data_IF_871812660835
#
_entry.id   IF_871812660835
#
_cell.length_a   1.000
_cell.length_b   1.000
_cell.length_c   1.000
_cell.angle_alpha   90.00
_cell.angle_beta   90.00
_cell.angle_gamma   90.00
#
_symmetry.space_group_name_H-M   'P 1'
#
loop_
_entity.id
_entity.type
_entity.pdbx_description
1 polymer ?
#
# COMPACT_ATOMS: atom_id res chain seq x y z
N UNK A 1 9.27 -33.37 30.52
CA UNK A 1 9.21 -33.82 29.26
C UNK A 1 7.94 -33.56 29.08
N UNK A 2 7.26 -32.82 27.86
CA UNK A 2 8.57 -31.73 27.09
C UNK A 2 8.31 -31.93 25.40
N UNK A 3 7.12 -31.46 25.39
CA UNK A 3 6.70 -31.10 24.11
C UNK A 3 7.27 -31.31 22.92
N UNK A 4 6.19 -31.98 21.68
CA UNK A 4 5.16 -31.02 21.17
C UNK A 4 6.04 -30.51 20.13
N UNK A 5 5.38 -31.08 18.74
CA UNK A 5 5.47 -31.43 17.53
C UNK A 5 5.23 -30.47 16.61
N UNK A 6 5.88 -29.35 16.22
CA UNK A 6 5.38 -27.84 15.63
C UNK A 6 4.76 -28.86 14.08
N UNK A 7 3.31 -27.95 14.14
CA UNK A 7 2.74 -27.55 12.86
C UNK A 7 3.17 -27.01 11.59
N UNK A 8 2.81 -27.80 10.33
CA UNK A 8 3.88 -27.15 9.50
C UNK A 8 3.76 -25.73 8.61
N UNK A 9 5.31 -25.48 8.12
CA UNK A 9 5.17 -25.20 6.73
C UNK A 9 3.80 -24.41 6.13
N UNK A 10 4.06 -22.93 6.54
CA UNK A 10 3.35 -22.02 5.64
C UNK A 10 4.78 -21.25 4.79
N UNK A 11 5.38 -21.85 4.24
CA UNK A 11 6.27 -21.31 3.18
C UNK A 11 5.44 -20.25 2.38
N UNK A 12 5.49 -19.26 1.88
CA UNK A 12 4.52 -18.44 1.27
C UNK A 12 5.80 -18.64 -0.47
N UNK A 13 6.79 -19.50 -1.13
CA UNK A 13 7.20 -19.32 -2.26
C UNK A 13 6.37 -19.67 -2.99
N UNK A 14 5.70 -18.61 -3.68
CA UNK A 14 4.41 -18.32 -4.96
C UNK A 14 4.93 -17.45 -5.48
N UNK A 15 6.40 -17.36 -6.48
CA UNK A 15 7.09 -17.20 -7.72
C UNK A 15 5.65 -16.42 -8.62
N UNK A 16 4.71 -17.70 -8.19
CA UNK A 16 3.74 -16.96 -9.40
C UNK A 16 2.97 -15.93 -9.18
N UNK A 17 2.85 -15.30 -8.22
CA UNK A 17 1.80 -13.68 -7.72
C UNK A 17 2.83 -12.82 -8.52
N UNK A 18 4.34 -12.84 -8.32
CA UNK A 18 4.80 -11.79 -8.69
C UNK A 18 5.09 -11.46 -10.34
N UNK A 19 5.01 -12.31 -10.71
CA UNK A 19 5.19 -12.55 -12.29
C UNK A 19 3.62 -11.90 -12.89
N UNK A 20 2.29 -11.93 -12.78
CA UNK A 20 1.26 -11.31 -12.90
C UNK A 20 1.01 -10.13 -12.26
N UNK A 21 1.45 -9.92 -11.07
CA UNK A 21 1.88 -8.33 -10.52
C UNK A 21 2.58 -7.50 -11.26
N UNK A 22 3.41 -7.69 -11.76
CA UNK A 22 4.43 -7.10 -12.25
C UNK A 22 4.33 -6.83 -14.13
N UNK A 23 3.35 -7.90 -14.82
CA UNK A 23 2.93 -7.61 -16.10
C UNK A 23 1.91 -6.39 -15.92
N UNK A 24 0.85 -6.52 -15.13
CA UNK A 24 0.10 -5.74 -14.91
C UNK A 24 0.59 -3.79 -14.72
N UNK A 25 2.01 -3.78 -14.34
CA UNK A 25 2.59 -2.53 -14.52
C UNK A 25 4.12 -2.27 -15.65
N UNK A 26 3.84 -2.92 -16.51
CA UNK A 26 4.75 -3.10 -17.73
C UNK A 26 3.90 -2.35 -18.93
N UNK A 27 4.69 -1.07 -19.13
CA UNK A 27 4.04 -0.36 -20.21
C UNK A 27 4.94 0.01 -21.43
N UNK A 28 4.70 -0.58 -22.38
CA UNK A 28 5.94 0.23 -23.87
C UNK A 28 4.99 1.49 -23.92
N UNK A 29 5.35 2.66 -23.35
CA UNK A 29 4.85 4.27 -23.72
C UNK A 29 5.72 4.77 -25.11
N UNK A 30 5.00 5.35 -26.53
CA UNK A 30 5.45 5.66 -27.08
C UNK A 30 5.94 6.64 -27.08
N UNK A 31 7.02 6.32 -28.03
CA UNK A 31 8.00 7.97 -27.92
C UNK A 31 8.45 9.20 -27.19
N UNK A 32 8.29 9.54 -26.33
CA UNK A 32 8.28 11.02 -26.01
C UNK A 32 7.96 11.00 -24.53
N UNK A 33 9.16 11.53 -23.87
CA UNK A 33 9.48 11.69 -22.68
C UNK A 33 9.39 10.26 -21.51
N UNK A 34 11.03 10.07 -21.43
CA UNK A 34 11.12 9.00 -20.42
C UNK A 34 11.40 9.35 -18.88
N UNK A 35 9.94 9.52 -18.16
CA UNK A 35 10.27 9.23 -16.86
C UNK A 35 10.55 7.39 -17.08
N UNK A 36 11.99 7.12 -16.43
CA UNK A 36 12.47 5.95 -16.63
C UNK A 36 11.87 4.99 -15.14
N UNK A 37 10.94 4.47 -15.67
CA UNK A 37 10.49 3.19 -14.20
C UNK A 37 10.46 2.10 -14.28
N UNK A 38 12.36 1.81 -14.42
CA UNK A 38 12.53 0.24 -14.55
C UNK A 38 12.06 -0.24 -13.69
N UNK A 39 11.35 -1.23 -13.94
CA UNK A 39 11.03 -2.36 -12.64
C UNK A 39 12.07 -3.30 -12.20
N UNK A 40 13.16 -1.88 -11.41
CA UNK A 40 13.99 -2.59 -10.49
C UNK A 40 13.67 -3.36 -9.67
N UNK A 41 13.78 -4.65 -9.02
CA UNK A 41 13.43 -5.50 -8.03
C UNK A 41 13.35 -4.78 -7.07
N UNK A 42 12.16 -4.14 -6.32
CA UNK A 42 12.14 -3.46 -5.32
C UNK A 42 12.24 -4.65 -3.79
N UNK A 43 13.92 -4.61 -3.60
CA UNK A 43 14.14 -5.32 -2.98
C UNK A 43 14.19 -4.71 -1.35
N UNK A 44 12.71 -5.11 -1.05
CA UNK A 44 12.38 -4.37 0.26
C UNK A 44 13.31 -5.26 1.07
N UNK A 45 14.36 -4.18 2.01
CA UNK A 45 15.15 -4.96 2.90
C UNK A 45 14.33 -4.98 4.19
N UNK A 46 13.76 -6.38 4.46
CA UNK A 46 13.11 -6.29 5.62
C UNK A 46 14.23 -6.80 6.58
N UNK A 47 14.34 -6.09 7.43
CA UNK A 47 14.89 -6.77 9.13
C UNK A 47 13.97 -7.22 9.96
N UNK A 48 13.92 -8.36 10.23
CA UNK A 48 13.48 -9.44 10.81
C UNK A 48 13.69 -8.50 12.92
N UNK A 49 12.52 -7.53 12.88
CA UNK A 49 12.15 -7.35 14.55
C UNK A 49 11.65 -7.91 15.09
N UNK A 50 11.94 -8.61 16.30
CA UNK A 50 11.58 -9.12 17.32
C UNK A 50 10.61 -8.77 18.08
N UNK A 51 10.78 -7.32 18.40
CA UNK A 51 9.93 -6.87 19.37
C UNK A 51 10.23 -5.42 18.92
N UNK A 52 10.07 -4.84 18.20
CA UNK A 52 9.89 -2.93 17.95
C UNK A 52 8.63 -2.35 18.40
N UNK A 53 8.65 -1.53 19.63
CA UNK A 53 7.79 -0.72 19.95
C UNK A 53 7.58 0.16 19.63
N UNK A 54 6.07 0.72 19.61
CA UNK A 54 5.29 1.54 19.34
C UNK A 54 4.27 1.98 20.02
N UNK A 55 3.69 3.53 19.47
CA UNK A 55 2.26 4.07 20.31
C UNK A 55 1.35 3.58 19.40
N UNK A 56 0.18 2.94 19.46
CA UNK A 56 -1.10 3.41 18.65
C UNK A 56 -1.38 4.64 19.14
N UNK A 57 -1.56 5.18 17.93
CA UNK A 57 -2.33 7.03 18.10
C UNK A 57 -4.06 6.82 18.15
N UNK A 58 -4.17 6.38 17.13
CA UNK A 58 -5.64 6.24 16.83
C UNK A 58 -5.68 4.86 16.06
N UNK A 59 -7.01 4.04 16.17
CA UNK A 59 -7.78 3.16 15.73
C UNK A 59 -9.29 3.60 14.53
N UNK A 60 -8.86 2.83 13.33
CA UNK A 60 -10.41 2.78 13.19
C UNK A 60 -10.16 2.01 12.31
N UNK A 61 -11.76 0.94 12.02
CA UNK A 61 -11.81 -0.34 11.56
C UNK A 61 -10.42 -0.79 11.12
N UNK A 62 -10.42 -1.07 10.17
CA UNK A 62 -9.27 -2.05 9.90
C UNK A 62 -7.67 -0.89 10.06
N UNK A 63 -7.74 -0.13 10.06
CA UNK A 63 -6.53 0.48 10.07
C UNK A 63 -5.98 1.08 11.80
N UNK A 64 -5.00 1.64 12.02
CA UNK A 64 -4.59 2.30 13.01
C UNK A 64 -3.24 3.60 12.75
N UNK A 65 -3.09 4.14 13.37
CA UNK A 65 -1.82 5.32 13.08
C UNK A 65 -0.99 5.27 14.26
N UNK A 66 -0.16 4.71 13.86
CA UNK A 66 1.50 4.42 14.81
C UNK A 66 2.70 4.68 14.91
N UNK A 67 3.21 4.92 15.86
CA UNK A 67 3.99 6.03 16.05
C UNK A 67 5.42 5.01 16.56
N UNK A 68 6.16 4.39 15.60
CA UNK A 68 7.09 3.63 15.83
C UNK A 68 8.05 4.42 16.74
N UNK A 69 9.25 3.80 17.23
CA UNK A 69 10.36 4.56 18.12
C UNK A 69 11.45 4.10 17.52
N UNK A 70 12.04 5.53 17.30
CA UNK A 70 12.67 5.66 16.06
C UNK A 70 12.28 6.17 14.70
N UNK A 71 11.04 6.33 14.13
CA UNK A 71 10.81 7.06 13.33
C UNK A 71 10.32 8.53 13.32
N UNK A 72 10.50 9.61 12.45
CA UNK A 72 10.22 10.65 12.80
C UNK A 72 8.39 11.23 12.59
N UNK A 73 8.02 10.09 11.62
CA UNK A 73 6.83 10.49 11.71
C UNK A 73 6.02 9.38 11.86
N UNK A 74 4.75 9.29 12.65
CA UNK A 74 3.78 7.96 12.43
C UNK A 74 2.97 7.57 11.21
N UNK A 75 3.41 6.10 11.01
CA UNK A 75 2.90 5.37 9.89
C UNK A 75 1.80 4.96 9.92
N UNK A 76 0.22 4.92 8.55
CA UNK A 76 -0.23 4.22 8.75
C UNK A 76 -0.11 2.43 8.66
N UNK A 77 -0.67 1.97 10.01
CA UNK A 77 -1.21 0.15 9.83
C UNK A 77 -2.67 0.27 8.52
N UNK A 78 -2.52 -0.68 8.04
CA UNK A 78 -3.51 -1.19 7.77
C UNK A 78 -3.29 -2.49 7.74
N UNK A 79 -4.84 -3.28 7.99
CA UNK A 79 -4.76 -4.96 7.77
C UNK A 79 -4.64 -5.51 6.42
N UNK A 80 -3.69 -6.45 6.82
CA UNK A 80 -2.94 -7.32 5.48
C UNK A 80 -4.85 -7.46 4.54
N UNK A 81 -5.56 -8.00 4.76
CA UNK A 81 -6.80 -8.36 3.79
C UNK A 81 -7.59 -7.39 3.50
N UNK A 82 -7.50 -5.84 4.09
CA UNK A 82 -7.46 -4.82 3.79
C UNK A 82 -6.82 -4.51 2.56
N UNK A 83 -5.76 -4.04 2.88
CA UNK A 83 -4.44 -4.10 2.17
C UNK A 83 -4.49 -4.62 0.72
N UNK A 84 -5.06 -6.01 0.54
CA UNK A 84 -4.98 -7.09 -0.21
C UNK A 84 -6.01 -6.69 -1.07
N UNK A 85 -7.27 -6.30 -0.70
CA UNK A 85 -8.22 -5.96 -1.50
C UNK A 85 -8.21 -4.81 -2.47
N UNK A 86 -8.02 -3.49 -2.08
CA UNK A 86 -7.27 -2.42 -2.20
C UNK A 86 -6.50 -2.53 -3.59
N UNK A 87 -5.40 -3.66 -3.27
CA UNK A 87 -4.42 -3.94 -4.33
C UNK A 87 -5.06 -4.43 -5.38
N UNK A 88 -6.09 -5.45 -5.48
CA UNK A 88 -6.61 -6.12 -6.58
C UNK A 88 -7.70 -5.05 -7.29
N UNK A 89 -8.26 -4.47 -6.23
CA UNK A 89 -9.39 -3.89 -7.59
C UNK A 89 -8.21 -2.27 -8.04
N UNK A 90 -6.98 -1.76 -7.86
CA UNK A 90 -6.46 -1.11 -8.49
C UNK A 90 -5.66 -1.62 -9.41
N UNK A 91 -5.41 -3.14 -9.70
CA UNK A 91 -4.71 -3.64 -10.27
C UNK A 91 -5.89 -4.28 -11.49
N UNK A 92 -7.02 -4.46 -10.94
CA UNK A 92 -7.99 -4.80 -11.81
C UNK A 92 -8.32 -3.66 -12.91
N UNK A 93 -9.05 -2.44 -12.40
CA UNK A 93 -9.16 -1.38 -12.63
C UNK A 93 -8.05 -0.79 -13.87
N UNK A 94 -6.48 -0.95 -13.75
CA UNK A 94 -5.17 -0.87 -14.59
C UNK A 94 -5.13 -1.82 -15.59
N UNK A 95 -6.14 -2.97 -15.49
CA UNK A 95 -5.77 -3.94 -16.57
C UNK A 95 -7.07 -3.75 -17.45
N UNK A 96 -8.37 -3.08 -17.03
CA UNK A 96 -9.48 -2.88 -17.61
C UNK A 96 -9.14 -1.46 -18.32
N UNK A 97 -8.61 -0.41 -17.59
CA UNK A 97 -8.51 0.77 -18.46
C UNK A 97 -7.38 0.93 -19.54
N UNK A 98 -6.41 -0.19 -19.74
CA UNK A 98 -5.75 -0.79 -20.96
C UNK A 98 -5.82 -1.82 -21.65
N UNK A 99 -7.10 -2.68 -21.52
CA UNK A 99 -7.66 -3.23 -22.85
C UNK A 99 -8.40 -1.69 -23.32
N UNK A 100 -9.27 -1.34 -22.74
CA UNK A 100 -10.24 0.02 -22.97
C UNK A 100 -10.53 1.02 -22.69
N UNK A 101 -9.38 2.14 -23.06
CA UNK A 101 -9.56 3.23 -21.90
C UNK A 101 -11.11 4.18 -22.43
N UNK A 102 -11.72 3.31 -22.56
CA UNK A 102 -13.07 4.18 -22.48
C UNK A 102 -13.93 3.56 -22.38
N UNK A 103 -13.77 2.11 -20.97
CA UNK A 103 -14.36 1.78 -20.34
C UNK A 103 -14.83 2.29 -19.08
N UNK A 104 -15.86 3.23 -19.25
CA UNK A 104 -16.47 4.02 -18.34
C UNK A 104 -16.62 2.92 -16.41
N UNK A 105 -16.83 2.17 -17.00
CA UNK A 105 -16.39 1.32 -15.52
C UNK A 105 -15.75 1.41 -14.45
N UNK A 106 -14.80 0.75 -15.73
CA UNK A 106 -13.59 0.94 -15.05
C UNK A 106 -13.09 2.40 -14.23
N UNK A 107 -13.47 3.44 -15.49
CA UNK A 107 -13.36 4.56 -14.87
C UNK A 107 -13.82 5.05 -13.42
N UNK A 108 -15.39 4.72 -13.20
CA UNK A 108 -16.31 4.76 -12.08
C UNK A 108 -14.89 4.01 -10.70
N UNK A 109 -15.06 2.59 -10.83
CA UNK A 109 -14.14 1.61 -10.31
C UNK A 109 -12.95 2.55 -10.06
N UNK A 110 -12.26 2.92 -10.91
CA UNK A 110 -10.96 3.97 -10.75
C UNK A 110 -11.28 4.65 -9.28
N UNK A 111 -12.31 5.80 -9.89
CA UNK A 111 -12.53 6.92 -8.80
C UNK A 111 -12.58 6.13 -7.44
N UNK A 112 -13.64 5.28 -6.94
CA UNK A 112 -14.03 4.37 -6.00
C UNK A 112 -12.59 4.39 -5.32
N UNK A 113 -11.63 3.39 -5.83
CA UNK A 113 -10.68 2.94 -5.48
C UNK A 113 -9.83 4.36 -5.04
N UNK A 114 -10.01 5.36 -5.65
CA UNK A 114 -9.01 7.03 -4.79
C UNK A 114 -9.64 7.59 -4.06
N UNK A 115 -11.11 7.29 -3.94
CA UNK A 115 -11.66 7.59 -3.03
C UNK A 115 -11.66 6.86 -1.48
N UNK A 116 -11.03 5.42 -1.79
CA UNK A 116 -10.74 4.91 -0.46
C UNK A 116 -9.49 5.07 0.14
N UNK A 117 -8.64 5.19 -1.14
CA UNK A 117 -7.59 5.87 -0.20
C UNK A 117 -7.25 7.26 0.17
N UNK A 118 -8.17 8.00 -0.32
CA UNK A 118 -8.05 9.30 0.02
C UNK A 118 -8.70 9.26 1.47
N UNK A 119 -9.81 8.34 1.84
CA UNK A 119 -10.34 8.37 3.13
C UNK A 119 -9.35 8.04 4.37
N UNK A 120 -8.27 6.72 3.85
CA UNK A 120 -7.13 6.50 4.74
C UNK A 120 -6.15 7.49 5.05
N UNK A 121 -5.77 8.15 3.98
CA UNK A 121 -5.37 9.42 3.92
C UNK A 121 -5.46 10.31 4.68
N UNK A 122 -6.97 10.75 4.78
CA UNK A 122 -7.67 11.95 5.92
C UNK A 122 -7.12 11.34 6.88
N UNK A 123 -7.60 10.05 7.52
CA UNK A 123 -7.87 9.73 8.80
C UNK A 123 -6.55 9.69 8.64
N UNK A 124 -5.30 9.51 8.55
CA UNK A 124 -4.24 9.77 8.86
C UNK A 124 -4.00 11.17 9.44
N UNK A 125 -4.26 12.14 8.41
CA UNK A 125 -3.66 13.49 8.59
C UNK A 125 -4.77 13.77 9.51
N UNK A 126 -5.74 13.38 9.56
CA UNK A 126 -6.52 14.06 11.07
C UNK A 126 -5.87 13.93 12.34
N UNK A 127 -5.39 12.97 12.72
CA UNK A 127 -4.72 12.28 13.59
C UNK A 127 -3.08 12.93 13.87
N UNK A 128 -2.60 13.07 12.69
CA UNK A 128 -1.19 14.16 13.14
C UNK A 128 -1.77 15.62 12.92
N UNK A 129 -2.46 15.97 12.62
CA UNK A 129 -3.18 17.19 13.31
C UNK A 129 -3.60 17.37 14.60
N UNK A 130 -4.57 16.97 15.61
CA UNK A 130 -4.81 16.53 16.18
C UNK A 130 -3.91 16.41 17.83
N UNK A 131 -2.33 15.80 16.90
CA UNK A 131 -0.80 15.28 17.43
C UNK A 131 -0.07 17.43 17.41
N UNK A 132 -0.59 17.83 16.63
CA UNK A 132 0.18 19.20 16.23
C UNK A 132 1.48 18.49 15.80
N UNK A 133 1.60 17.20 14.36
CA UNK A 133 2.43 16.50 13.69
C UNK A 133 2.48 17.20 12.49
N UNK A 134 3.36 17.69 11.61
CA UNK A 134 3.56 17.99 10.84
C UNK A 134 3.45 16.76 9.65
N UNK A 135 2.80 17.11 8.18
CA UNK A 135 2.70 16.13 7.23
C UNK A 135 4.18 16.03 6.49
N UNK A 136 4.10 14.96 6.79
CA UNK A 136 5.73 14.20 6.14
C UNK A 136 5.51 14.32 4.56
N UNK A 137 4.78 14.94 4.03
CA UNK A 137 4.46 15.63 2.45
C UNK A 137 4.06 16.65 1.85
N UNK A 138 4.05 17.40 0.82
CA UNK A 138 3.28 18.58 0.47
C UNK A 138 1.94 18.02 0.04
N UNK A 139 0.71 18.91 0.24
CA UNK A 139 -0.46 18.74 -0.23
C UNK A 139 -0.27 19.61 -1.63
N UNK A 140 -0.39 19.12 -2.91
CA UNK A 140 -0.94 19.92 -4.15
C UNK A 140 -1.81 20.72 -3.78
N UNK A 141 -2.03 21.91 -3.93
CA UNK A 141 -3.07 23.28 -3.78
C UNK A 141 -2.46 24.19 -2.35
N UNK A 142 -1.46 23.61 -1.59
CA UNK A 142 -1.42 24.51 -0.47
C UNK A 142 -0.09 25.23 -0.60
N UNK A 143 0.06 26.33 -1.33
CA UNK A 143 0.93 27.17 -1.71
C UNK A 143 0.27 28.73 -1.92
#
# INVERSE_FOLDING_TARGET
MGSGQGIGKYGIDSPGLTNALLSAFSVPLGAGDRLGWLPGEAKWDHRRVSDEQGQVLAIGGNVAVTQLIGREFPGLHIQGDTFANLQHQVADVARRIRRDPSDGEALDDLDYVVDEMTQLLQFYEAVLAEREINLPYVREGSS
#
